data_IF_330945800062
#
_entry.id   IF_330945800062
#
_cell.length_a   1.000
_cell.length_b   1.000
_cell.length_c   1.000
_cell.angle_alpha   90.00
_cell.angle_beta   90.00
_cell.angle_gamma   90.00
#
_symmetry.space_group_name_H-M   'P 1'
#
loop_
_entity.id
_entity.type
_entity.pdbx_description
1 polymer ?
#
# COMPACT_ATOMS: atom_id res chain seq x y z
N UNK A 1 -4.72 9.42 -17.00
CA UNK A 1 -4.04 8.18 -16.22
C UNK A 1 -2.96 9.39 -15.28
N UNK A 2 -3.65 9.05 -13.90
CA UNK A 2 -2.77 9.84 -12.87
C UNK A 2 -1.90 9.26 -12.38
N UNK A 3 -0.80 9.87 -11.58
CA UNK A 3 0.56 9.59 -11.50
C UNK A 3 0.39 8.21 -10.67
N UNK A 4 -0.71 8.22 -9.56
CA UNK A 4 -0.77 7.56 -8.27
C UNK A 4 -1.32 5.89 -8.98
N UNK A 5 -1.76 6.07 -10.67
CA UNK A 5 -1.99 4.59 -10.38
C UNK A 5 -0.51 3.30 -11.12
N UNK A 6 0.08 4.90 -11.32
CA UNK A 6 1.64 3.96 -11.84
C UNK A 6 2.63 3.59 -10.89
N UNK A 7 1.85 3.79 -9.23
CA UNK A 7 2.74 3.49 -8.43
C UNK A 7 3.35 1.57 -8.00
N UNK A 8 4.55 1.28 -8.48
CA UNK A 8 5.21 0.12 -8.63
C UNK A 8 5.19 -0.86 -7.50
N UNK A 9 5.10 0.27 -6.40
CA UNK A 9 5.07 -0.29 -5.10
C UNK A 9 4.18 1.08 -3.79
N UNK A 10 3.57 0.51 -2.59
CA UNK A 10 3.04 1.43 -1.96
C UNK A 10 4.07 2.40 -0.86
N UNK A 11 3.76 3.62 -1.36
CA UNK A 11 4.25 4.61 -1.23
C UNK A 11 3.11 5.90 0.05
N UNK A 12 4.43 5.88 0.75
CA UNK A 12 3.55 7.19 1.61
C UNK A 12 3.36 8.94 1.05
N UNK A 13 2.71 9.78 1.56
CA UNK A 13 2.11 10.89 0.73
C UNK A 13 3.32 11.62 0.80
N UNK A 14 4.60 11.75 1.30
CA UNK A 14 5.90 12.03 0.24
C UNK A 14 6.31 11.80 -0.38
N UNK A 15 6.51 10.22 -0.38
CA UNK A 15 6.61 9.85 -1.63
C UNK A 15 6.48 10.15 -3.04
N UNK A 16 4.96 10.01 -2.56
CA UNK A 16 3.86 10.65 -4.23
C UNK A 16 4.16 11.21 -3.96
N UNK A 17 4.04 12.86 -3.39
CA UNK A 17 4.57 14.32 -3.59
C UNK A 17 5.87 14.76 -4.48
N UNK A 18 6.74 13.49 -4.23
CA UNK A 18 8.13 13.55 -5.24
C UNK A 18 8.03 13.33 -6.97
N UNK A 19 7.04 12.08 -6.67
CA UNK A 19 6.74 12.16 -8.30
C UNK A 19 6.80 12.90 -9.07
N UNK A 20 7.49 12.64 -10.49
CA UNK A 20 6.84 13.43 -11.25
C UNK A 20 5.57 13.86 -11.91
N UNK A 21 4.87 15.16 -11.90
CA UNK A 21 3.44 15.22 -12.53
C UNK A 21 2.88 14.89 -11.21
N UNK A 22 3.30 14.76 -10.08
CA UNK A 22 2.60 15.20 -8.58
C UNK A 22 3.51 16.78 -7.76
N UNK A 23 4.82 16.29 -8.25
CA UNK A 23 5.72 17.38 -7.63
C UNK A 23 5.42 19.10 -7.78
N UNK A 24 4.23 19.43 -8.92
CA UNK A 24 4.24 20.85 -9.15
C UNK A 24 2.40 20.80 -8.37
N UNK A 25 2.26 19.71 -7.56
CA UNK A 25 0.37 19.72 -7.14
C UNK A 25 0.63 20.58 -5.71
N UNK A 26 -0.29 21.17 -4.93
CA UNK A 26 -0.30 21.76 -3.65
C UNK A 26 -0.36 20.18 -3.10
N UNK A 27 0.01 20.51 -1.60
CA UNK A 27 0.19 19.36 -0.69
C UNK A 27 -1.66 19.09 -0.54
N UNK A 28 -2.58 19.72 -0.08
CA UNK A 28 -3.43 19.65 0.12
C UNK A 28 -4.36 19.12 -0.94
N UNK A 29 -3.86 19.59 -2.04
CA UNK A 29 -4.80 19.01 -3.15
C UNK A 29 -4.60 17.59 -3.50
N UNK A 30 -2.96 17.11 -3.11
CA UNK A 30 -2.65 15.79 -3.20
C UNK A 30 -3.71 15.10 -2.08
N UNK A 31 -3.31 15.39 -1.01
CA UNK A 31 -3.98 14.97 0.35
C UNK A 31 -5.25 14.71 -0.14
N UNK A 32 -6.55 15.72 -0.71
CA UNK A 32 -7.94 15.44 -1.03
C UNK A 32 -7.83 14.44 -2.23
N UNK A 33 -6.99 14.36 -2.90
CA UNK A 33 -6.98 13.59 -4.33
C UNK A 33 -6.56 12.39 -3.71
N UNK A 34 -6.00 11.84 -2.99
CA UNK A 34 -5.58 10.50 -2.13
C UNK A 34 -7.12 9.85 -1.37
N UNK A 35 -7.20 10.69 -0.68
CA UNK A 35 -8.68 10.56 0.20
C UNK A 35 -9.68 10.38 -0.97
N UNK A 36 -10.09 11.36 -1.94
CA UNK A 36 -11.08 10.65 -3.13
C UNK A 36 -10.99 9.08 -3.79
N UNK A 37 -9.43 9.12 -4.04
CA UNK A 37 -9.20 7.59 -4.88
C UNK A 37 -9.31 6.74 -3.84
N UNK A 38 -9.02 6.85 -2.14
CA UNK A 38 -9.52 5.80 -1.32
C UNK A 38 -11.14 5.76 -0.90
N UNK A 39 -11.62 6.51 -1.35
CA UNK A 39 -13.06 6.53 -1.11
C UNK A 39 -13.55 5.62 -2.60
N UNK A 40 -12.89 5.88 -3.47
CA UNK A 40 -13.77 5.45 -4.70
C UNK A 40 -12.81 3.91 -4.90
N UNK A 41 -12.24 3.61 -4.35
CA UNK A 41 -11.61 1.81 -3.81
C UNK A 41 -10.02 2.22 -5.00
N UNK A 42 -9.55 2.84 -5.81
CA UNK A 42 -8.84 2.71 -6.84
C UNK A 42 -7.44 3.09 -6.06
N UNK A 43 -7.09 3.02 -4.36
CA UNK A 43 -6.11 2.72 -3.38
C UNK A 43 -6.60 2.29 -2.22
N UNK A 44 -5.69 1.61 -1.37
CA UNK A 44 -6.08 0.99 -0.49
C UNK A 44 -4.83 1.55 0.85
N UNK A 45 -4.97 1.78 1.83
CA UNK A 45 -4.46 2.29 3.03
C UNK A 45 -3.58 1.42 3.54
N UNK A 46 -2.34 0.83 3.97
CA UNK A 46 -1.28 0.07 4.41
C UNK A 46 -0.82 0.66 5.28
N UNK A 47 -0.82 0.67 7.07
CA UNK A 47 0.11 1.13 7.87
C UNK A 47 1.20 0.03 8.10
N UNK A 48 2.33 0.46 7.79
CA UNK A 48 3.75 0.03 7.88
C UNK A 48 3.58 -0.12 9.13
N UNK A 49 4.72 -1.40 10.08
CA UNK A 49 5.24 -1.16 11.23
C UNK A 49 6.23 -0.03 11.93
N UNK A 50 6.43 0.84 10.76
CA UNK A 50 7.01 1.94 11.46
C UNK A 50 5.83 3.02 11.72
N UNK A 51 4.83 2.72 11.31
CA UNK A 51 3.39 3.66 12.01
C UNK A 51 3.04 4.75 10.46
N UNK A 52 3.77 4.36 9.47
CA UNK A 52 3.73 5.45 8.90
C UNK A 52 2.42 4.52 7.64
N UNK A 53 1.62 5.56 7.01
CA UNK A 53 0.54 5.05 6.05
C UNK A 53 1.11 5.10 4.68
N UNK A 54 1.19 4.43 4.07
CA UNK A 54 1.38 4.04 2.48
C UNK A 54 0.06 4.23 1.69
N UNK A 55 -0.19 4.40 0.58
CA UNK A 55 -1.04 3.93 -0.23
C UNK A 55 -0.56 3.12 -1.31
N UNK A 56 -1.80 2.22 -2.01
CA UNK A 56 -1.23 1.30 -3.01
C UNK A 56 -2.27 1.18 -3.78
N UNK A 57 -2.14 1.04 -5.02
CA UNK A 57 -2.80 0.97 -6.23
C UNK A 57 -3.75 -0.20 -6.19
N UNK A 58 -4.58 -0.29 -6.70
CA UNK A 58 -5.40 -1.57 -6.58
C UNK A 58 -6.16 -2.01 -8.22
N UNK A 59 -5.54 -3.27 -7.95
CA UNK A 59 -6.21 -3.97 -9.77
C UNK A 59 -7.40 -3.66 -9.81
N UNK A 60 -8.37 -3.15 -11.16
CA UNK A 60 -9.60 -3.30 -10.96
C UNK A 60 -10.18 -4.37 -10.94
N UNK A 61 -9.30 -5.84 -11.46
CA UNK A 61 -9.84 -7.39 -11.64
C UNK A 61 -9.91 -8.04 -10.87
N UNK A 62 -9.23 -7.20 -9.25
CA UNK A 62 -9.77 -8.08 -7.75
C UNK A 62 -10.49 -7.52 -7.59
N UNK A 63 -11.37 -8.96 -7.43
CA UNK A 63 -12.53 -8.57 -7.18
C UNK A 63 -12.55 -9.62 -5.63
N UNK A 64 -12.91 -8.45 -4.26
CA UNK A 64 -13.18 -8.96 -2.92
C UNK A 64 -12.50 -7.44 -2.47
N UNK A 65 -11.97 -8.00 -0.71
CA UNK A 65 -11.13 -7.20 -0.39
C UNK A 65 -10.18 -6.26 -0.71
N UNK A 66 -10.21 -4.48 -0.24
CA UNK A 66 -9.88 -4.06 -0.90
C UNK A 66 -8.08 -4.46 -0.55
N UNK A 67 -6.99 -4.61 -1.43
CA UNK A 67 -4.93 -5.28 -1.25
C UNK A 67 -5.31 -6.35 -1.17
N UNK A 68 -6.02 -7.49 -1.55
CA UNK A 68 -6.51 -9.07 -1.67
C UNK A 68 -5.07 -9.77 -1.49
N UNK A 69 -4.01 -8.99 -1.14
CA UNK A 69 -2.05 -9.45 -1.52
C UNK A 69 -1.78 -9.13 0.26
N UNK A 70 -0.89 -9.79 0.35
CA UNK A 70 0.63 -9.36 1.86
C UNK A 70 0.88 -8.57 0.66
N UNK A 71 1.88 -7.96 1.96
CA UNK A 71 3.13 -6.86 1.48
C UNK A 71 4.33 -7.39 2.69
N UNK A 72 5.57 -7.29 2.04
CA UNK A 72 6.67 -6.91 2.84
C UNK A 72 7.34 -5.81 3.29
N UNK A 73 7.60 -5.73 4.22
CA UNK A 73 7.97 -3.83 4.51
C UNK A 73 9.55 -4.42 5.30
N UNK A 74 10.52 -3.84 4.82
CA UNK A 74 12.07 -3.94 5.24
C UNK A 74 12.36 -2.91 6.62
N UNK A 75 12.88 -3.40 7.79
CA UNK A 75 13.13 -2.72 8.68
C UNK A 75 13.80 -1.94 8.73
N UNK A 76 14.91 -2.16 7.61
CA UNK A 76 16.20 -1.54 7.82
C UNK A 76 16.19 -0.34 7.04
N UNK A 77 15.39 -0.19 5.62
CA UNK A 77 15.29 0.92 5.00
C UNK A 77 13.94 1.08 4.98
N UNK A 78 13.03 0.03 5.07
CA UNK A 78 11.57 0.78 4.95
C UNK A 78 11.00 0.58 3.60
N UNK A 79 11.33 0.12 2.91
CA UNK A 79 10.84 -0.20 1.57
C UNK A 79 10.13 -1.57 1.76
N UNK A 80 8.72 -1.16 1.43
CA UNK A 80 7.70 -1.80 0.89
C UNK A 80 7.10 -2.49 -0.37
N UNK A 81 6.79 -3.70 -0.51
CA UNK A 81 6.91 -4.37 -1.87
C UNK A 81 5.27 -5.07 -1.38
N UNK A 82 4.48 -5.56 -2.64
CA UNK A 82 3.61 -5.60 -2.52
C UNK A 82 3.91 -6.68 -2.95
N UNK A 83 3.52 -8.12 -2.53
CA UNK A 83 3.17 -10.08 -2.66
C UNK A 83 2.33 -9.78 -3.68
N UNK A 84 2.00 -9.39 -4.71
CA UNK A 84 0.68 -9.83 -5.69
C UNK A 84 0.55 -10.79 -5.99
N UNK A 85 1.44 -12.30 -6.01
CA UNK A 85 1.12 -13.47 -6.62
C UNK A 85 0.40 -14.28 -5.56
N UNK A 86 0.44 -13.58 -4.16
CA UNK A 86 0.31 -14.49 -3.54
C UNK A 86 -1.53 -13.75 -3.06
N UNK A 87 -2.51 -14.57 -2.39
CA UNK A 87 -3.69 -14.06 -1.89
C UNK A 87 -3.96 -13.62 -0.86
N UNK A 88 -4.36 -12.75 -0.08
CA UNK A 88 -4.69 -13.29 1.77
C UNK A 88 -5.89 -14.43 1.86
N UNK A 89 -5.44 -14.90 3.09
CA UNK A 89 -6.31 -16.28 3.70
C UNK A 89 -7.64 -15.49 3.67
N UNK A 90 -8.10 -16.94 3.94
CA UNK A 90 -10.16 -16.18 4.61
C UNK A 90 -10.11 -16.51 5.47
N UNK A 91 -10.35 -15.78 6.60
CA UNK A 91 -10.55 -15.75 8.08
C UNK A 91 -11.73 -15.81 8.31
N UNK A 92 -11.92 -17.06 9.05
CA UNK A 92 -13.24 -16.87 10.16
C UNK A 92 -13.69 -16.42 11.10
N UNK A 93 -15.18 -15.47 10.94
CA UNK A 93 -15.33 -14.70 11.97
C UNK A 93 -16.45 -15.47 12.83
N UNK A 94 -16.76 -14.45 14.02
CA UNK A 94 -17.93 -14.85 14.38
C UNK A 94 -19.00 -14.72 13.89
N UNK A 95 -20.30 -15.13 14.29
CA UNK A 95 -21.43 -15.39 13.69
C UNK A 95 -22.21 -13.88 13.63
N UNK A 96 -22.55 -13.02 12.08
CA UNK A 96 -23.22 -11.99 12.18
C UNK A 96 -22.20 -10.76 12.05
N UNK A 97 -20.66 -10.99 11.87
CA UNK A 97 -19.68 -10.16 11.97
C UNK A 97 -19.36 -9.99 10.21
N UNK A 98 -19.08 -9.11 10.21
CA UNK A 98 -18.56 -8.92 8.41
C UNK A 98 -17.62 -8.34 8.63
N UNK A 99 -16.65 -9.16 7.33
CA UNK A 99 -15.38 -8.59 7.40
C UNK A 99 -15.06 -7.23 6.23
N UNK A 100 -14.47 -6.06 6.69
CA UNK A 100 -14.91 -5.07 5.65
C UNK A 100 -13.70 -4.97 4.91
N UNK A 101 -12.20 -5.14 5.42
CA UNK A 101 -10.50 -5.07 5.04
C UNK A 101 -9.68 -6.30 5.89
N UNK A 102 -9.45 -6.62 5.11
CA UNK A 102 -7.93 -7.75 5.40
C UNK A 102 -6.29 -7.06 5.28
N UNK A 103 -5.62 -6.60 5.90
CA UNK A 103 -4.33 -6.65 5.97
C UNK A 103 -3.51 -7.28 6.33
N UNK A 104 -2.08 -7.82 5.67
CA UNK A 104 -1.43 -9.06 5.99
C UNK A 104 -0.21 -7.74 5.63
N UNK A 105 0.93 -7.83 7.10
CA UNK A 105 2.27 -7.31 6.43
C UNK A 105 3.47 -7.99 7.03
N UNK A 106 4.31 -8.53 6.13
CA UNK A 106 5.41 -9.21 6.61
C UNK A 106 6.48 -7.98 6.87
N UNK A 107 7.23 -8.48 8.17
CA UNK A 107 8.31 -7.10 8.69
C UNK A 107 9.46 -8.24 8.68
N UNK A 108 10.78 -7.88 7.67
CA UNK A 108 11.86 -8.71 8.08
C UNK A 108 13.08 -7.34 7.17
N UNK A 109 14.23 -8.34 6.93
CA UNK A 109 15.22 -7.99 6.04
C UNK A 109 15.28 -7.77 4.66
N UNK A 110 15.17 -6.84 4.08
CA UNK A 110 15.00 -7.22 2.16
C UNK A 110 16.71 -7.48 1.66
N UNK A 111 17.08 -8.73 0.88
CA UNK A 111 17.82 -8.55 0.29
C UNK A 111 19.49 -7.89 0.09
N UNK A 112 18.86 -6.79 -0.12
CA UNK A 112 19.96 -5.51 -0.50
C UNK A 112 19.98 -5.11 0.99
N UNK A 113 19.38 -4.84 2.04
CA UNK A 113 20.18 -4.75 3.13
C UNK A 113 21.08 -5.48 3.97
N UNK A 114 20.37 -7.18 3.51
CA UNK A 114 20.97 -8.04 4.10
C UNK A 114 22.47 -8.73 3.56
N UNK A 115 22.84 -7.80 2.44
CA UNK A 115 24.43 -8.05 1.56
C UNK A 115 24.70 -7.26 1.68
N UNK A 116 24.07 -5.31 2.56
CA UNK A 116 24.94 -4.59 3.18
C UNK A 116 25.53 -4.37 4.55
N UNK A 117 25.95 -5.98 4.94
CA UNK A 117 26.11 -6.01 6.20
C UNK A 117 28.06 -6.54 6.10
N UNK A 118 28.17 -6.68 4.65
CA UNK A 118 29.53 -7.36 4.56
C UNK A 118 30.60 -6.13 4.79
#
# INVERSE_FOLDING_TARGET
MTAIERLAAPATHAEIAEQEGVSAMDPVTLYRTLETLLGAGFVHLIRGVDGANRYCPQPRDQKGCPGNHPHFVCERCGTMRCLVDQVLPKVKVPAGALVVTRHFVASGICQSCSESSS
#
